data_IF_548594542077
#
_entry.id   IF_548594542077
#
_cell.length_a   1.000
_cell.length_b   1.000
_cell.length_c   1.000
_cell.angle_alpha   90.00
_cell.angle_beta   90.00
_cell.angle_gamma   90.00
#
_symmetry.space_group_name_H-M   'P 1'
#
loop_
_entity.id
_entity.type
_entity.pdbx_description
1 polymer ?
#
# COMPACT_ATOMS: atom_id res chain seq x y z
N UNK A 1 25.64 -8.11 -37.73
CA UNK A 1 25.15 -8.44 -36.53
C UNK A 1 24.57 -7.84 -35.86
N UNK A 2 23.20 -8.65 -35.51
CA UNK A 2 22.15 -7.29 -35.06
C UNK A 2 22.31 -7.35 -33.75
N UNK A 3 22.67 -6.27 -32.69
CA UNK A 3 22.22 -6.38 -31.12
C UNK A 3 20.98 -5.91 -31.24
N UNK A 4 20.52 -6.84 -30.57
CA UNK A 4 19.20 -7.20 -30.31
C UNK A 4 18.55 -6.50 -29.02
N UNK A 5 18.04 -5.46 -29.31
CA UNK A 5 16.87 -4.58 -28.48
C UNK A 5 16.00 -5.05 -27.62
N UNK A 6 15.82 -5.55 -26.58
CA UNK A 6 15.62 -6.37 -25.47
C UNK A 6 16.04 -6.27 -24.49
N UNK A 7 15.29 -5.24 -23.35
CA UNK A 7 14.10 -5.17 -22.60
C UNK A 7 14.68 -4.43 -21.56
N UNK A 8 12.80 -3.07 -21.90
CA UNK A 8 12.82 -2.17 -21.06
C UNK A 8 12.47 -2.72 -19.49
N UNK A 9 12.67 -2.15 -18.92
CA UNK A 9 11.35 -1.99 -17.81
C UNK A 9 11.72 -2.70 -16.16
N UNK A 10 12.60 -1.60 -15.55
CA UNK A 10 12.82 -1.63 -14.32
C UNK A 10 12.33 -0.38 -13.70
N UNK A 11 11.82 0.37 -13.67
CA UNK A 11 11.90 1.58 -13.64
C UNK A 11 11.81 1.31 -11.59
N UNK A 12 13.33 1.81 -10.94
CA UNK A 12 13.77 2.08 -9.61
C UNK A 12 12.56 3.03 -9.25
N UNK A 13 11.56 2.49 -8.17
CA UNK A 13 10.57 3.40 -7.67
C UNK A 13 11.70 3.91 -6.34
N UNK A 14 12.39 4.97 -6.30
CA UNK A 14 12.93 5.35 -5.15
C UNK A 14 12.07 6.10 -4.43
N UNK A 15 11.30 5.37 -3.21
CA UNK A 15 11.02 6.26 -2.05
C UNK A 15 11.68 6.69 -1.03
N UNK A 16 11.38 8.60 -1.10
CA UNK A 16 12.12 9.02 -0.51
C UNK A 16 11.81 8.96 1.18
N UNK A 17 13.38 8.62 2.07
CA UNK A 17 13.07 8.93 3.55
C UNK A 17 13.37 10.22 3.68
N UNK A 18 12.40 10.79 4.45
CA UNK A 18 12.54 12.12 5.29
C UNK A 18 12.48 12.00 6.65
N UNK A 19 13.45 12.50 6.77
CA UNK A 19 13.88 12.68 8.64
C UNK A 19 13.23 13.99 9.31
N UNK A 20 12.20 13.61 9.90
CA UNK A 20 11.57 14.79 10.26
C UNK A 20 11.39 14.24 12.19
N UNK A 21 12.22 15.04 13.41
CA UNK A 21 11.71 14.42 15.09
C UNK A 21 11.06 15.16 14.95
N UNK A 22 9.38 14.90 15.60
CA UNK A 22 8.51 15.79 15.80
C UNK A 22 7.68 14.98 17.06
N UNK A 23 8.19 14.85 18.11
CA UNK A 23 7.57 14.09 19.04
C UNK A 23 6.32 14.77 19.44
N UNK A 24 5.31 14.04 19.09
CA UNK A 24 3.52 14.69 19.31
C UNK A 24 3.55 13.12 20.56
N UNK A 25 2.80 13.54 21.73
CA UNK A 25 2.52 12.50 23.00
C UNK A 25 1.61 12.29 22.89
N UNK A 26 0.67 12.88 21.87
CA UNK A 26 -1.13 12.54 22.20
C UNK A 26 -1.92 11.63 21.48
N UNK A 27 -1.23 10.76 20.58
CA UNK A 27 -1.73 9.78 19.55
C UNK A 27 -1.54 8.07 19.91
N UNK A 28 -0.72 7.85 20.36
CA UNK A 28 0.02 6.47 20.58
C UNK A 28 -1.16 5.66 20.14
N UNK A 29 -1.93 5.35 21.28
CA UNK A 29 -2.20 3.99 21.82
C UNK A 29 -3.74 4.23 19.97
N UNK A 30 -4.03 4.98 19.72
CA UNK A 30 -4.80 5.18 18.40
C UNK A 30 -3.88 4.19 17.31
N UNK A 31 -3.14 5.09 16.85
CA UNK A 31 -2.02 4.78 16.01
C UNK A 31 -1.47 3.21 15.91
N UNK A 32 -1.95 2.64 16.96
CA UNK A 32 -1.43 1.39 17.13
C UNK A 32 -2.61 0.10 16.08
N UNK A 33 -3.85 0.48 16.98
CA UNK A 33 -4.95 0.00 16.26
C UNK A 33 -5.25 0.33 14.56
N UNK A 34 -4.86 1.43 14.58
CA UNK A 34 -5.13 1.90 13.29
C UNK A 34 -4.31 1.10 12.23
N UNK A 35 -3.06 1.20 12.36
CA UNK A 35 -1.75 0.53 11.90
C UNK A 35 -1.85 -1.13 11.75
N UNK A 36 -2.56 -1.90 12.74
CA UNK A 36 -3.17 -3.19 13.02
C UNK A 36 -4.33 -3.55 11.82
N UNK A 37 -5.33 -2.23 11.29
CA UNK A 37 -6.28 -1.95 10.52
C UNK A 37 -5.72 -2.50 9.16
N UNK A 38 -4.49 -0.80 8.52
CA UNK A 38 -3.57 -1.12 8.03
C UNK A 38 -3.61 -2.23 7.13
N UNK A 39 -2.24 -2.85 7.71
CA UNK A 39 -2.07 -4.12 8.07
C UNK A 39 -3.30 -5.19 6.90
N UNK A 40 -4.27 -5.96 8.24
CA UNK A 40 -5.16 -6.79 7.62
C UNK A 40 -5.93 -5.99 6.15
N UNK A 41 -5.93 -5.21 5.69
CA UNK A 41 -6.78 -4.44 4.45
C UNK A 41 -5.48 -4.84 3.27
N UNK A 42 -4.23 -4.41 4.07
CA UNK A 42 -3.05 -4.88 3.02
C UNK A 42 -3.29 -6.74 2.69
N UNK A 43 -3.38 -7.21 3.80
CA UNK A 43 -3.79 -8.44 3.79
C UNK A 43 -4.55 -8.98 2.82
N UNK A 44 -5.40 -8.45 3.02
CA UNK A 44 -7.37 -8.47 2.28
C UNK A 44 -7.15 -8.48 1.09
N UNK A 45 -6.36 -7.32 0.27
CA UNK A 45 -6.16 -6.68 -0.81
C UNK A 45 -5.11 -7.77 -1.37
N UNK A 46 -4.21 -8.31 -1.17
CA UNK A 46 -3.13 -9.48 -1.50
C UNK A 46 -4.30 -10.85 -1.80
N UNK A 47 -4.77 -11.50 -0.53
CA UNK A 47 -5.92 -12.50 -0.72
C UNK A 47 -6.64 -11.99 -1.86
N UNK A 48 -7.25 -10.89 -2.10
CA UNK A 48 -8.29 -10.23 -3.35
C UNK A 48 -7.29 -10.92 -4.44
N UNK A 49 -6.09 -10.57 -4.61
CA UNK A 49 -5.56 -10.93 -5.91
C UNK A 49 -5.28 -12.18 -5.99
N UNK A 50 -5.13 -12.86 -4.74
CA UNK A 50 -4.55 -14.63 -5.23
C UNK A 50 -6.45 -14.80 -5.77
N UNK A 51 -7.24 -14.74 -5.11
CA UNK A 51 -8.77 -15.13 -5.55
C UNK A 51 -8.85 -14.65 -6.84
N UNK A 52 -8.52 -13.48 -7.18
CA UNK A 52 -8.71 -13.03 -8.81
C UNK A 52 -8.13 -14.16 -9.88
N UNK A 53 -6.56 -14.08 -9.34
CA UNK A 53 -5.90 -15.41 -10.07
C UNK A 53 -6.22 -16.23 -10.39
N UNK A 54 -6.93 -17.27 -9.47
CA UNK A 54 -7.64 -18.46 -9.70
C UNK A 54 -8.43 -18.62 -9.99
N UNK A 55 -9.17 -17.67 -10.19
CA UNK A 55 -10.70 -17.12 -10.66
C UNK A 55 -10.38 -17.06 -12.41
N UNK A 56 -9.77 -16.17 -12.50
CA UNK A 56 -8.93 -15.60 -14.18
C UNK A 56 -7.69 -15.87 -14.87
N UNK A 57 -7.05 -16.14 -14.16
CA UNK A 57 -5.63 -16.95 -14.32
C UNK A 57 -4.57 -15.19 -14.88
N UNK A 58 -4.90 -14.29 -13.95
CA UNK A 58 -4.17 -13.28 -14.24
C UNK A 58 -3.89 -12.11 -12.70
N UNK A 59 -3.37 -11.44 -12.42
CA UNK A 59 -3.24 -10.41 -11.26
C UNK A 59 -3.61 -8.99 -12.21
N UNK A 60 -4.10 -8.08 -11.23
CA UNK A 60 -4.45 -6.63 -11.71
C UNK A 60 -3.51 -5.67 -10.98
N UNK A 61 -3.03 -4.63 -11.72
CA UNK A 61 -2.65 -3.76 -11.17
C UNK A 61 -3.52 -2.87 -10.79
N UNK A 62 -3.16 -2.16 -9.64
CA UNK A 62 -4.17 -0.99 -9.27
C UNK A 62 -3.37 0.33 -8.65
N UNK A 63 -3.51 1.31 -9.61
CA UNK A 63 -3.03 2.85 -8.96
C UNK A 63 -3.39 3.44 -7.60
N UNK A 64 -2.45 3.78 -7.35
CA UNK A 64 -2.77 4.44 -5.57
C UNK A 64 -4.17 4.89 -5.02
N UNK A 65 -4.78 4.29 -4.61
CA UNK A 65 -5.78 5.11 -4.02
C UNK A 65 -6.14 4.82 -2.30
N UNK A 66 -7.04 5.75 -1.72
CA UNK A 66 -8.42 6.77 -2.52
C UNK A 66 -7.18 7.91 -3.07
N UNK A 67 -5.93 8.26 -2.61
CA UNK A 67 -4.79 9.39 -2.42
C UNK A 67 -3.91 8.67 -3.08
N UNK A 68 -2.81 9.55 -3.73
CA UNK A 68 -1.32 9.57 -3.73
C UNK A 68 -0.98 9.48 -2.51
N UNK A 69 0.57 8.19 -2.48
CA UNK A 69 1.78 8.69 -1.19
C UNK A 69 1.89 9.57 -0.77
N UNK A 70 2.45 10.92 -1.45
CA UNK A 70 2.64 11.88 -1.00
C UNK A 70 2.16 13.07 -0.43
N UNK A 71 0.42 12.79 -0.57
CA UNK A 71 -0.22 13.59 0.12
C UNK A 71 -1.34 12.32 1.28
N UNK A 72 -0.62 11.81 1.82
CA UNK A 72 -0.89 10.89 3.03
C UNK A 72 -0.21 11.90 4.27
N UNK A 73 -1.61 11.73 4.81
CA UNK A 73 -1.39 12.16 6.82
C UNK A 73 -2.22 11.70 7.68
N UNK A 74 -2.44 12.22 8.63
CA UNK A 74 -3.18 11.52 9.52
C UNK A 74 -4.36 11.82 9.73
N UNK A 75 -5.05 12.38 8.81
CA UNK A 75 -6.34 12.38 8.32
C UNK A 75 -6.67 11.44 7.42
N UNK A 76 -8.27 10.47 8.17
CA UNK A 76 -9.00 9.75 7.38
C UNK A 76 -9.46 10.27 6.56
N UNK A 77 -9.65 9.45 4.69
CA UNK A 77 -10.37 10.28 3.78
C UNK A 77 -11.02 8.88 2.95
N UNK A 78 -12.05 9.92 2.59
CA UNK A 78 -12.93 8.54 2.16
C UNK A 78 -12.68 7.70 1.15
N UNK A 79 -12.86 6.16 1.24
CA UNK A 79 -12.76 5.45 0.18
C UNK A 79 -12.62 5.78 -1.27
N UNK A 80 -11.97 6.01 -2.32
CA UNK A 80 -12.37 6.15 -4.02
C UNK A 80 -11.28 5.21 -4.53
N UNK A 81 -11.71 3.77 -5.01
CA UNK A 81 -10.99 2.89 -5.41
C UNK A 81 -10.46 3.92 -7.33
N UNK A 82 -9.11 3.11 -7.19
CA UNK A 82 -8.99 3.23 -8.55
C UNK A 82 -9.67 2.34 -9.15
N UNK A 83 -8.94 2.35 -10.89
CA UNK A 83 -9.95 1.00 -11.78
C UNK A 83 -9.35 0.21 -11.65
N UNK A 84 -7.81 -0.15 -11.09
CA UNK A 84 -7.69 -1.63 -10.78
C UNK A 84 -8.16 -1.94 -9.55
N UNK A 85 -8.42 -1.21 -8.24
CA UNK A 85 -9.62 -2.15 -6.95
C UNK A 85 -10.24 -1.92 -7.80
N UNK A 86 -11.20 -1.55 -8.37
CA UNK A 86 -12.43 -2.01 -9.39
C UNK A 86 -12.36 -3.15 -9.85
N UNK A 87 -11.29 -3.22 -10.41
CA UNK A 87 -11.69 -4.42 -11.51
C UNK A 87 -11.18 -5.41 -9.94
N UNK A 88 -10.27 -5.60 -9.20
CA UNK A 88 -10.12 -6.40 -8.36
C UNK A 88 -11.07 -6.59 -7.36
N UNK A 89 -12.06 -5.64 -7.62
CA UNK A 89 -13.68 -6.09 -6.74
C UNK A 89 -13.35 -5.49 -5.32
N UNK A 90 -12.20 -5.13 -5.25
CA UNK A 90 -11.59 -4.81 -3.29
C UNK A 90 -11.94 -3.73 -2.93
N UNK A 91 -12.65 -3.48 -1.87
CA UNK A 91 -12.54 -2.05 -0.89
C UNK A 91 -12.65 -2.49 0.47
N UNK A 92 -12.66 -1.57 1.27
CA UNK A 92 -12.18 -1.87 2.56
C UNK A 92 -13.45 -1.95 3.41
N UNK A 93 -13.42 -3.41 4.30
CA UNK A 93 -14.83 -3.21 4.74
C UNK A 93 -15.01 -2.29 5.85
N UNK A 94 -16.62 -2.47 6.44
CA UNK A 94 -16.75 -1.51 7.17
C UNK A 94 -16.56 0.12 7.35
N UNK A 95 -15.54 0.44 6.15
CA UNK A 95 -15.21 1.83 6.56
C UNK A 95 -14.98 2.41 5.29
N UNK A 96 -15.51 3.75 6.06
CA UNK A 96 -16.42 4.72 4.82
C UNK A 96 -15.03 5.63 4.68
N UNK A 97 -13.60 5.86 5.24
CA UNK A 97 -12.93 6.55 5.35
C UNK A 97 -11.49 5.67 5.61
N UNK A 98 -10.79 5.91 5.43
CA UNK A 98 -9.21 5.06 5.69
C UNK A 98 -8.02 6.00 5.25
N UNK A 99 -6.93 5.75 6.15
CA UNK A 99 -5.78 6.98 6.44
C UNK A 99 -4.37 6.35 5.43
N UNK A 100 -4.50 5.39 4.94
CA UNK A 100 -3.89 4.66 3.92
C UNK A 100 -3.54 4.87 2.85
N UNK A 101 -2.90 5.61 1.55
CA UNK A 101 -2.56 5.29 0.27
C UNK A 101 -1.90 3.64 -0.20
N UNK A 102 -2.92 2.94 -0.78
CA UNK A 102 -2.74 1.59 -0.97
C UNK A 102 -2.25 1.45 -2.75
N UNK A 103 -1.82 0.81 -3.59
CA UNK A 103 -1.40 0.23 -4.56
C UNK A 103 -1.09 -1.44 -4.86
N UNK A 104 -0.96 -1.59 -6.14
CA UNK A 104 -0.80 -2.69 -6.48
C UNK A 104 -0.23 -2.92 -7.86
N UNK A 105 1.12 -2.70 -7.89
CA UNK A 105 1.93 -3.32 -8.50
C UNK A 105 2.42 -4.80 -8.91
N UNK A 106 2.22 -4.92 -10.42
CA UNK A 106 2.16 -6.25 -10.97
C UNK A 106 4.03 -6.45 -11.00
N UNK A 107 4.38 -7.52 -10.79
CA UNK A 107 5.80 -8.11 -10.84
C UNK A 107 5.98 -8.93 -11.60
N UNK A 108 7.35 -9.64 -12.23
CA UNK A 108 7.45 -10.86 -12.93
C UNK A 108 7.18 -11.84 -12.30
N UNK A 109 5.64 -12.60 -12.20
CA UNK A 109 5.23 -13.78 -12.09
C UNK A 109 4.42 -13.53 -10.42
N UNK A 110 4.06 -12.28 -10.13
CA UNK A 110 3.53 -12.11 -8.93
C UNK A 110 2.64 -10.52 -9.03
N UNK A 111 2.81 -10.06 -7.66
CA UNK A 111 2.16 -8.59 -7.13
C UNK A 111 2.69 -8.34 -5.78
N UNK A 112 2.75 -6.75 -5.67
CA UNK A 112 3.48 -6.15 -4.24
C UNK A 112 2.19 -5.60 -4.32
N UNK A 113 1.48 -5.39 -3.00
CA UNK A 113 0.83 -4.72 -2.41
C UNK A 113 1.27 -3.29 -1.67
N UNK A 114 1.14 -2.45 -1.79
CA UNK A 114 1.58 -1.16 -0.99
C UNK A 114 0.74 -0.38 -0.38
N UNK A 115 1.23 0.04 1.21
CA UNK A 115 0.16 1.00 2.03
C UNK A 115 1.45 2.11 2.47
N UNK A 116 1.21 3.07 1.96
CA UNK A 116 1.78 4.17 2.91
C UNK A 116 0.87 4.90 4.16
N UNK A 117 1.04 5.68 5.60
CA UNK A 117 0.34 5.99 6.13
C UNK A 117 1.21 6.48 7.10
N UNK A 118 0.45 7.79 7.77
CA UNK A 118 1.24 8.75 8.51
C UNK A 118 0.01 8.96 9.90
N UNK A 119 -0.28 7.78 10.62
CA UNK A 119 -1.10 8.29 11.38
C UNK A 119 -0.58 9.24 12.57
N UNK A 120 0.58 9.09 13.07
CA UNK A 120 0.68 10.02 14.35
C UNK A 120 1.31 11.90 13.21
N UNK A 121 0.86 12.23 12.15
CA UNK A 121 0.97 13.39 11.15
C UNK A 121 2.47 14.02 11.37
N UNK A 122 3.81 13.29 12.28
CA UNK A 122 4.54 14.05 12.06
C UNK A 122 5.50 14.11 10.92
N UNK A 123 4.66 13.64 9.52
CA UNK A 123 5.15 13.56 8.37
C UNK A 123 6.55 12.39 8.02
N UNK A 124 6.54 11.27 9.19
CA UNK A 124 7.18 10.11 8.59
C UNK A 124 6.16 8.89 8.51
N UNK A 125 6.32 8.63 6.89
CA UNK A 125 5.48 7.62 6.41
C UNK A 125 5.80 6.41 6.84
N UNK A 126 4.80 5.62 7.50
CA UNK A 126 4.78 4.49 7.27
C UNK A 126 5.26 3.42 6.40
N UNK A 127 5.67 2.80 5.46
CA UNK A 127 5.53 1.47 4.23
C UNK A 127 5.20 0.18 4.45
N UNK A 128 3.76 -0.57 4.61
CA UNK A 128 3.39 -1.27 4.54
C UNK A 128 3.46 -1.94 3.44
N UNK A 129 4.09 -3.69 3.38
CA UNK A 129 4.10 -4.36 2.20
C UNK A 129 3.22 -5.83 2.31
N UNK A 130 2.91 -6.01 0.98
CA UNK A 130 2.28 -7.71 1.20
C UNK A 130 2.74 -8.37 -0.55
N UNK A 131 3.14 -9.49 -0.96
CA UNK A 131 3.07 -9.95 -1.80
C UNK A 131 2.84 -11.21 -2.39
N UNK A 132 2.96 -11.66 -3.44
CA UNK A 132 2.21 -12.88 -3.49
C UNK A 132 2.54 -14.16 -2.68
N UNK A 133 4.03 -14.21 -2.00
CA UNK A 133 4.50 -15.11 -1.22
C UNK A 133 4.64 -14.89 0.20
N UNK A 134 4.29 -13.41 0.73
CA UNK A 134 4.73 -12.99 1.71
C UNK A 134 3.03 -11.99 2.36
N UNK A 135 3.17 -12.17 4.04
CA UNK A 135 1.70 -11.43 4.15
C UNK A 135 2.53 -10.07 4.44
N UNK A 136 1.18 -9.43 4.79
CA UNK A 136 1.74 -8.18 5.22
C UNK A 136 2.69 -7.67 6.52
N UNK A 137 3.49 -6.63 6.23
CA UNK A 137 4.12 -6.54 7.23
C UNK A 137 4.69 -5.11 7.13
N UNK A 138 4.90 -4.10 8.37
CA UNK A 138 5.39 -2.72 8.24
C UNK A 138 6.93 -3.30 7.46
N UNK A 139 7.86 -1.83 6.91
CA UNK A 139 8.87 -2.24 6.31
C UNK A 139 10.08 -1.27 6.72
N UNK A 140 9.16 -0.34 7.67
CA UNK A 140 10.18 0.99 8.38
C UNK A 140 10.04 0.76 9.31
N UNK A 141 11.13 1.52 9.89
CA UNK A 141 11.39 1.52 11.71
C UNK A 141 10.39 1.31 12.75
N UNK A 142 10.71 0.93 13.81
CA UNK A 142 9.29 1.07 14.97
C UNK A 142 9.59 2.65 15.14
N UNK A 143 8.51 2.80 15.82
CA UNK A 143 8.27 4.00 15.78
C UNK A 143 7.87 5.23 15.00
N UNK A 144 7.79 4.59 13.37
CA UNK A 144 7.00 5.10 12.16
C UNK A 144 5.78 4.79 12.05
N UNK A 145 4.43 5.38 11.78
CA UNK A 145 3.39 4.94 11.68
C UNK A 145 2.65 6.39 11.39
#
# INVERSE_FOLDING_TARGET
MNIGRNEIGIGIVILLLAIGIGVVLAGREGSVGQLDHVLAQVDEIREAELDHHEAFGGYVGAEAAPRPPAAVDATAVPWEASDGFRRLSWAPDDADEVYASYAVALTGGGFRVTAVVDLDGDGAQALIEATHEAPASVTTPSGVY
#
